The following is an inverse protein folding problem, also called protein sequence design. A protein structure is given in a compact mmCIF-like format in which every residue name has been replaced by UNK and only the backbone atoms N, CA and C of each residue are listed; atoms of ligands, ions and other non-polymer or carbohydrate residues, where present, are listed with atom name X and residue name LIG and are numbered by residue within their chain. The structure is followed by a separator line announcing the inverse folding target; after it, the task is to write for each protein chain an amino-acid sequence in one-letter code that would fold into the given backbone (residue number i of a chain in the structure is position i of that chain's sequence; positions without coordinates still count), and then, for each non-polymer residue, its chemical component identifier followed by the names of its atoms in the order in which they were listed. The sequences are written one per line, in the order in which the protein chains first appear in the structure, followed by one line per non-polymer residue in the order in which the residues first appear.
data_IF_619499831308
#
_entry.id   IF_619499831308
#
_cell.length_a   1.000
_cell.length_b   1.000
_cell.length_c   1.000
_cell.angle_alpha   90.00
_cell.angle_beta   90.00
_cell.angle_gamma   90.00
#
_symmetry.space_group_name_H-M   'P 1'
#
loop_
_entity.id
_entity.type
_entity.pdbx_description
1 polymer ?
#
# COMPACT_ATOMS: atom_id res chain seq x y z
N UNK A 1 -31.53 14.63 -20.44
CA UNK A 1 -31.35 13.28 -20.20
C UNK A 1 -30.49 13.38 -18.50
N UNK A 2 -30.67 12.61 -17.74
CA UNK A 2 -30.62 12.96 -16.40
C UNK A 2 -28.62 13.32 -15.80
N UNK A 3 -28.57 14.55 -15.15
CA UNK A 3 -27.11 14.43 -14.60
C UNK A 3 -26.69 13.74 -13.36
N UNK A 4 -26.27 12.16 -13.97
CA UNK A 4 -26.13 11.31 -12.87
C UNK A 4 -24.93 12.28 -12.32
N UNK A 5 -24.84 12.16 -11.57
CA UNK A 5 -23.61 12.53 -10.08
C UNK A 5 -22.87 10.80 -10.07
N UNK A 6 -21.32 11.24 -10.42
CA UNK A 6 -21.14 9.65 -10.05
C UNK A 6 -21.00 9.18 -8.36
N UNK A 7 -20.97 7.91 -8.38
CA UNK A 7 -21.29 7.56 -6.97
C UNK A 7 -19.84 7.96 -6.15
N UNK A 8 -19.00 8.53 -6.45
CA UNK A 8 -17.73 8.68 -6.27
C UNK A 8 -18.19 10.36 -5.80
N UNK A 9 -18.63 10.52 -6.47
CA UNK A 9 -19.03 12.56 -5.55
C UNK A 9 -19.72 12.18 -4.73
N UNK A 10 -21.05 11.21 -4.95
CA UNK A 10 -21.99 10.86 -4.09
C UNK A 10 -21.46 11.29 -2.83
N UNK A 11 -20.71 10.00 -2.56
CA UNK A 11 -19.66 9.18 -1.44
C UNK A 11 -18.81 10.29 -0.91
N UNK A 12 -18.29 10.97 -1.95
CA UNK A 12 -17.14 12.25 -1.54
C UNK A 12 -15.71 10.93 -1.15
N UNK A 13 -15.48 10.18 -2.03
CA UNK A 13 -14.54 9.26 -1.69
C UNK A 13 -13.62 9.10 -3.02
N UNK A 14 -12.63 8.81 -3.32
CA UNK A 14 -11.95 8.18 -4.62
C UNK A 14 -10.67 7.75 -3.61
N UNK A 15 -9.83 6.86 -4.62
CA UNK A 15 -8.62 6.65 -4.31
C UNK A 15 -7.53 7.54 -4.42
N UNK A 16 -6.45 7.38 -3.63
CA UNK A 16 -4.85 7.77 -3.68
C UNK A 16 -4.33 7.12 -4.80
N UNK A 17 -4.15 7.24 -6.01
CA UNK A 17 -3.18 6.36 -6.43
C UNK A 17 -1.68 6.61 -5.93
N UNK A 18 -1.52 4.74 -5.87
CA UNK A 18 -0.13 4.27 -5.34
C UNK A 18 0.63 3.91 -6.67
N UNK A 19 1.44 5.38 -7.19
CA UNK A 19 2.48 5.23 -8.32
C UNK A 19 4.16 5.05 -7.83
N UNK A 20 3.92 4.95 -6.71
CA UNK A 20 5.64 4.74 -6.28
C UNK A 20 6.38 3.28 -6.41
N UNK A 21 7.81 3.20 -6.80
CA UNK A 21 7.90 2.01 -6.85
C UNK A 21 9.35 2.07 -6.30
N UNK A 22 8.84 1.64 -4.98
CA UNK A 22 10.36 2.14 -3.67
C UNK A 22 10.05 0.69 -2.74
N UNK A 23 11.05 0.51 -1.98
CA UNK A 23 11.19 -0.32 -0.73
C UNK A 23 12.21 0.10 0.21
N UNK A 24 11.71 0.12 1.34
CA UNK A 24 12.62 0.39 2.12
C UNK A 24 13.06 -0.99 3.34
N UNK A 25 14.16 -1.05 3.09
CA UNK A 25 14.46 -2.71 4.27
C UNK A 25 15.12 -2.10 5.66
N UNK A 26 14.50 -2.85 6.84
CA UNK A 26 15.46 -2.38 8.00
C UNK A 26 15.69 -1.36 8.40
N UNK A 27 14.83 0.07 7.43
CA UNK A 27 15.39 1.60 8.04
C UNK A 27 16.80 1.70 7.60
N UNK A 28 17.31 0.98 6.97
CA UNK A 28 19.18 1.46 6.70
C UNK A 28 19.18 1.39 5.45
N UNK A 29 18.52 0.44 4.60
CA UNK A 29 18.69 0.53 3.01
C UNK A 29 17.45 0.95 1.96
N UNK A 30 17.65 1.39 1.43
CA UNK A 30 15.95 1.72 -0.17
C UNK A 30 16.45 1.51 -1.12
N UNK A 31 15.39 1.21 -1.80
CA UNK A 31 15.25 1.31 -3.16
C UNK A 31 14.10 1.86 -4.07
N UNK A 32 14.59 3.02 -4.53
CA UNK A 32 13.83 4.12 -5.34
C UNK A 32 13.54 3.81 -7.06
N UNK A 33 12.73 3.65 -7.94
CA UNK A 33 13.22 3.58 -9.30
C UNK A 33 11.93 3.36 -10.42
N UNK A 34 11.80 3.46 -10.97
CA UNK A 34 10.59 3.20 -12.13
C UNK A 34 10.17 1.84 -12.22
N UNK A 35 10.59 1.11 -11.65
CA UNK A 35 10.39 -0.55 -11.79
C UNK A 35 9.40 -0.99 -10.89
N UNK A 36 8.14 -1.40 -11.39
CA UNK A 36 6.92 -2.19 -10.92
C UNK A 36 7.59 -3.77 -10.12
N UNK A 37 6.58 -3.93 -9.30
CA UNK A 37 6.96 -5.60 -8.70
C UNK A 37 6.50 -6.06 -10.19
N UNK A 38 6.57 -6.42 -11.24
CA UNK A 38 5.99 -7.15 -12.52
C UNK A 38 7.04 -7.91 -13.20
N UNK A 39 6.61 -8.19 -14.37
CA UNK A 39 7.27 -9.07 -14.97
C UNK A 39 7.94 -7.72 -16.23
N UNK A 40 6.67 -6.74 -16.56
CA UNK A 40 7.24 -6.23 -17.41
C UNK A 40 8.38 -5.15 -16.88
N UNK A 41 8.44 -4.71 -15.81
CA UNK A 41 9.59 -3.83 -15.17
C UNK A 41 10.91 -4.78 -15.18
N UNK A 42 10.77 -5.98 -14.27
CA UNK A 42 11.90 -6.73 -13.87
C UNK A 42 12.45 -7.54 -14.24
N UNK A 43 12.24 -7.71 -15.85
CA UNK A 43 12.49 -8.91 -16.90
C UNK A 43 13.82 -8.45 -17.09
N UNK A 44 14.10 -7.20 -17.37
CA UNK A 44 15.23 -6.41 -18.14
C UNK A 44 15.16 -6.50 -19.66
N UNK A 45 14.60 -7.40 -20.39
CA UNK A 45 14.32 -7.74 -21.64
C UNK A 45 13.46 -6.81 -22.25
N UNK A 46 12.29 -6.47 -20.83
CA UNK A 46 10.84 -5.68 -21.50
C UNK A 46 11.16 -4.43 -21.62
N UNK A 47 10.50 -3.53 -20.51
CA UNK A 47 10.40 -1.85 -20.22
C UNK A 47 11.89 -2.25 -19.98
N UNK A 48 12.49 -0.76 -20.49
CA UNK A 48 13.54 -0.04 -19.67
C UNK A 48 13.22 0.44 -18.51
N UNK A 49 14.16 0.22 -17.50
CA UNK A 49 13.88 0.56 -15.93
C UNK A 49 15.37 1.12 -15.73
N UNK A 50 14.97 2.09 -14.66
CA UNK A 50 16.24 2.73 -13.66
C UNK A 50 16.00 2.56 -12.07
N UNK A 51 16.70 2.63 -11.07
CA UNK A 51 16.51 2.52 -10.08
C UNK A 51 17.83 2.53 -9.43
N UNK A 52 17.77 2.96 -8.34
CA UNK A 52 18.80 3.96 -7.12
C UNK A 52 18.89 3.13 -5.93
N UNK A 53 19.60 2.34 -5.66
CA UNK A 53 19.82 1.81 -4.35
C UNK A 53 20.62 2.51 -3.64
N UNK A 54 20.24 2.88 -1.79
CA UNK A 54 21.21 3.57 -1.24
C UNK A 54 21.51 3.03 -0.03
N UNK A 55 21.85 3.06 0.85
CA UNK A 55 21.97 2.95 2.48
C UNK A 55 23.21 4.39 3.24
N UNK A 56 23.11 4.60 4.75
CA UNK A 56 24.17 5.10 5.14
C UNK A 56 24.87 4.58 6.03
N UNK A 57 25.95 4.56 5.49
CA UNK A 57 27.37 3.33 6.53
C UNK A 57 27.14 3.58 8.49
N UNK A 58 27.22 4.62 8.45
CA UNK A 58 27.14 5.25 10.14
C UNK A 58 25.64 5.16 10.39
N UNK A 59 24.95 4.60 9.82
CA UNK A 59 23.38 4.40 10.22
C UNK A 59 22.66 2.70 9.77
N UNK A 60 24.34 2.11 9.56
CA UNK A 60 23.55 0.49 9.54
C UNK A 60 23.92 -0.24 10.53
N UNK A 61 22.97 -1.28 10.51
CA UNK A 61 22.83 -2.56 11.72
C UNK A 61 24.08 -3.05 11.84
N UNK A 62 25.11 -2.91 10.94
CA UNK A 62 26.36 -3.48 10.86
C UNK A 62 27.16 -2.44 11.85
N UNK A 63 26.88 -1.72 11.94
CA UNK A 63 28.23 -0.57 12.83
C UNK A 63 27.67 0.00 14.07
N UNK A 64 26.24 0.13 14.28
CA UNK A 64 25.43 0.75 15.56
C UNK A 64 24.89 -0.60 16.49
N UNK A 65 24.55 -1.77 15.85
CA UNK A 65 24.21 -2.94 16.56
C UNK A 65 22.44 -2.59 17.28
N UNK A 66 21.82 -1.64 16.92
CA UNK A 66 20.99 -0.48 17.32
C UNK A 66 20.13 -0.65 16.44
N UNK A 67 18.49 -0.10 16.20
CA UNK A 67 17.69 0.09 15.16
C UNK A 67 18.61 1.18 14.55
N UNK A 68 19.00 1.57 13.23
CA UNK A 68 18.74 2.69 12.68
C UNK A 68 18.08 3.36 12.64
N UNK A 69 18.52 5.14 13.09
CA UNK A 69 17.45 6.35 12.95
C UNK A 69 18.26 7.66 11.94
N UNK A 70 18.61 6.83 11.09
CA UNK A 70 19.06 7.13 9.64
C UNK A 70 18.02 8.69 8.71
N UNK A 71 18.29 9.01 7.36
CA UNK A 71 17.40 9.83 6.98
C UNK A 71 16.43 8.46 6.26
N UNK A 72 16.65 7.50 6.22
CA UNK A 72 15.75 6.33 5.64
C UNK A 72 14.79 5.79 6.72
N UNK A 73 15.05 6.02 7.66
CA UNK A 73 14.12 5.68 9.12
C UNK A 73 13.29 6.85 9.01
N UNK A 74 13.70 8.26 8.91
CA UNK A 74 12.91 9.36 8.88
C UNK A 74 11.71 9.36 7.56
N UNK A 75 12.64 9.02 6.49
CA UNK A 75 11.46 9.24 5.49
C UNK A 75 10.20 7.99 5.61
N UNK A 76 10.92 6.61 6.30
CA UNK A 76 9.80 5.79 6.31
C UNK A 76 8.63 6.26 7.53
N UNK A 77 9.07 7.04 8.30
CA UNK A 77 8.00 7.80 9.44
C UNK A 77 7.48 8.67 8.81
N UNK A 78 7.82 9.72 7.21
CA UNK A 78 7.05 10.96 7.14
C UNK A 78 6.11 9.83 6.46
N UNK A 79 6.21 8.85 5.57
CA UNK A 79 5.58 8.62 4.68
C UNK A 79 4.41 7.46 5.92
N UNK A 80 5.01 7.23 6.88
CA UNK A 80 3.78 6.47 7.91
C UNK A 80 3.05 7.81 8.55
N UNK A 81 3.84 9.13 9.24
CA UNK A 81 2.58 10.13 9.13
C UNK A 81 1.79 10.16 7.97
N UNK A 82 1.81 10.54 6.82
CA UNK A 82 1.10 10.61 5.80
C UNK A 82 0.01 9.87 5.44
N UNK A 83 0.47 8.31 6.20
CA UNK A 83 -0.41 7.18 5.09
C UNK A 83 -1.82 7.01 6.84
N UNK A 84 -1.02 7.13 8.50
CA UNK A 84 -1.73 6.50 9.63
C UNK A 84 -2.26 8.10 9.74
N UNK A 85 -2.12 9.19 9.25
CA UNK A 85 -2.32 10.51 9.98
C UNK A 85 -1.43 10.67 11.24
N UNK A 86 -0.78 10.18 12.49
CA UNK A 86 -0.25 10.84 13.02
C UNK A 86 0.63 9.76 13.21
N UNK A 87 2.32 10.08 14.24
CA UNK A 87 3.32 8.78 14.75
C UNK A 87 2.87 8.90 15.93
N UNK A 88 3.08 7.63 16.39
CA UNK A 88 2.78 6.88 17.78
C UNK A 88 4.24 5.84 17.87
N UNK A 89 4.63 5.56 19.42
CA UNK A 89 5.82 5.13 19.78
C UNK A 89 6.02 3.77 18.66
N UNK A 90 5.06 3.16 18.72
CA UNK A 90 5.12 1.32 18.28
C UNK A 90 5.84 1.61 16.84
N UNK A 91 5.35 2.46 16.18
CA UNK A 91 6.05 2.68 14.46
C UNK A 91 7.60 2.98 14.71
N UNK A 92 7.91 3.39 15.69
CA UNK A 92 9.40 3.15 15.77
C UNK A 92 9.82 1.99 15.68
N UNK A 93 9.64 0.92 15.81
CA UNK A 93 9.57 -0.53 15.57
C UNK A 93 8.85 -1.42 14.57
N UNK A 94 9.11 -1.32 13.20
CA UNK A 94 7.70 -2.16 12.45
C UNK A 94 7.67 -3.36 12.51
N UNK A 95 8.87 -4.17 12.90
CA UNK A 95 9.01 -5.21 12.96
C UNK A 95 8.06 -6.21 14.52
N UNK A 96 7.63 -5.34 15.40
CA UNK A 96 6.98 -5.58 16.48
C UNK A 96 5.77 -5.76 16.66
N UNK A 97 5.17 -6.80 16.80
CA UNK A 97 3.81 -7.13 16.87
C UNK A 97 2.88 -6.68 17.08
N UNK A 98 3.17 -5.25 18.17
CA UNK A 98 2.12 -4.16 18.73
C UNK A 98 2.17 -3.40 17.06
N UNK A 99 3.33 -2.78 16.90
CA UNK A 99 3.17 -2.28 15.13
C UNK A 99 2.24 -2.66 14.35
N UNK A 100 2.56 -3.73 13.97
CA UNK A 100 1.68 -4.44 13.10
C UNK A 100 0.36 -4.65 13.21
N UNK A 101 0.00 -5.25 14.55
CA UNK A 101 -1.64 -4.87 15.22
C UNK A 101 -2.55 -3.40 14.80
N UNK A 102 -1.30 -2.41 15.55
CA UNK A 102 -1.71 -0.71 15.50
C UNK A 102 -1.50 -0.43 13.84
N UNK A 103 -1.00 -0.74 12.86
CA UNK A 103 -1.32 -0.26 11.25
C UNK A 103 -2.41 -1.42 10.70
N UNK A 104 -2.55 -2.43 11.12
CA UNK A 104 -4.29 -2.99 10.84
C UNK A 104 -5.16 -2.40 11.82
N UNK A 105 -5.22 -1.95 12.78
CA UNK A 105 -6.63 -1.67 13.33
C UNK A 105 -6.63 -0.30 12.62
N UNK A 106 -5.84 1.35 12.28
CA UNK A 106 -6.07 1.97 11.53
C UNK A 106 -6.37 1.99 9.88
N UNK A 107 -5.56 0.50 9.45
CA UNK A 107 -6.69 0.48 7.77
C UNK A 107 -7.51 -0.47 7.89
N UNK A 108 -8.46 -0.81 8.74
CA UNK A 108 -9.52 -1.59 9.22
C UNK A 108 -10.03 -0.80 9.39
N UNK A 109 -10.13 0.49 10.60
CA UNK A 109 -11.44 1.40 10.70
C UNK A 109 -11.30 2.19 9.55
N UNK A 110 -10.20 3.18 9.26
CA UNK A 110 -10.42 3.81 7.66
C UNK A 110 -11.18 2.71 6.43
N UNK A 111 -10.70 1.66 6.30
CA UNK A 111 -11.97 0.66 5.68
C UNK A 111 -13.63 1.22 5.56
N UNK A 112 -13.55 0.98 6.89
CA UNK A 112 -14.86 0.96 7.41
C UNK A 112 -15.45 2.24 7.46
N UNK A 113 -15.05 3.06 7.28
CA UNK A 113 -14.87 4.76 7.20
C UNK A 113 -15.57 4.96 5.88
N UNK A 114 -14.07 4.70 4.87
CA UNK A 114 -14.21 4.82 3.21
C UNK A 114 -15.48 3.60 2.79
N UNK A 115 -16.06 2.97 3.60
CA UNK A 115 -16.74 2.50 2.73
C UNK A 115 -18.40 2.33 3.20
N UNK A 116 -18.35 3.48 4.04
CA UNK A 116 -20.13 3.85 4.68
C UNK A 116 -20.59 5.16 3.75
N UNK A 117 -22.00 5.28 3.85
CA UNK A 117 -22.92 5.57 3.34
C UNK A 117 -22.77 7.22 3.89
N UNK A 118 -22.48 7.47 5.05
CA UNK A 118 -22.20 8.85 5.56
C UNK A 118 -20.04 8.89 5.29
N UNK A 119 -19.62 10.35 4.98
CA UNK A 119 -18.93 10.62 4.86
C UNK A 119 -18.46 11.03 6.07
N UNK A 120 -17.14 10.46 6.79
CA UNK A 120 -16.72 10.76 7.90
C UNK A 120 -14.87 10.83 6.90
N UNK A 121 -14.07 11.67 8.28
CA UNK A 121 -12.85 11.60 8.02
C UNK A 121 -12.37 10.30 8.69
N UNK A 122 -11.25 10.04 7.09
CA UNK A 122 -10.23 9.00 7.79
C UNK A 122 -9.05 9.42 8.57
N UNK A 123 -8.92 8.84 9.15
CA UNK A 123 -7.19 8.57 9.72
C UNK A 123 -6.05 8.36 8.96
N UNK A 124 -5.84 9.48 8.45
CA UNK A 124 -5.06 9.07 6.99
C UNK A 124 -5.28 8.66 5.93
N UNK A 125 -4.67 7.98 5.04
CA UNK A 125 -5.02 7.35 3.60
C UNK A 125 -4.93 5.54 3.73
N UNK A 126 -4.16 5.02 4.65
CA UNK A 126 -4.34 3.83 3.90
C UNK A 126 -5.26 3.21 5.05
N UNK A 127 -5.71 2.07 3.93
CA UNK A 127 -6.86 1.57 3.77
C UNK A 127 -6.23 -0.11 3.81
N UNK A 128 -7.40 -0.94 4.18
CA UNK A 128 -6.96 -2.44 4.44
C UNK A 128 -7.37 -2.73 2.79
N UNK A 129 -5.91 -3.73 2.17
CA UNK A 129 -6.86 -4.07 1.01
C UNK A 129 -8.04 -4.96 1.38
N UNK A 130 -8.77 -4.80 0.36
CA UNK A 130 -10.44 -5.50 0.53
C UNK A 130 -10.61 -7.09 0.42
N UNK A 131 -9.49 -7.76 0.43
CA UNK A 131 -9.70 -9.64 0.38
C UNK A 131 -9.48 -9.83 1.87
N UNK A 132 -9.47 -10.96 1.68
CA UNK A 132 -9.56 -11.79 3.34
C UNK A 132 -8.43 -13.37 2.93
N UNK A 133 -7.64 -13.56 3.61
CA UNK A 133 -6.89 -14.80 3.52
C UNK A 133 -7.12 -15.64 4.32
N UNK A 134 -7.94 -17.15 3.83
CA UNK A 134 -8.04 -18.46 4.57
C UNK A 134 -7.15 -18.94 5.58
N UNK A 135 -7.25 -19.32 6.04
CA UNK A 135 -6.31 -20.00 7.22
C UNK A 135 -5.80 -21.78 6.33
N UNK A 136 -5.95 -21.63 5.00
CA UNK A 136 -5.07 -22.37 4.08
C UNK A 136 -4.41 -21.70 3.25
N UNK A 137 -4.18 -19.92 3.55
CA UNK A 137 -3.67 -19.28 2.64
C UNK A 137 -4.71 -18.65 1.02
N UNK A 138 -5.63 -19.60 0.98
CA UNK A 138 -6.74 -18.83 -0.11
C UNK A 138 -7.06 -17.79 0.10
N UNK A 139 -7.19 -16.70 -1.18
CA UNK A 139 -7.68 -15.75 -1.24
C UNK A 139 -8.88 -15.62 -1.47
N UNK A 140 -10.02 -14.85 -0.79
CA UNK A 140 -10.90 -14.18 -1.23
C UNK A 140 -11.49 -13.06 -1.35
N UNK A 141 -12.50 -12.53 -1.64
CA UNK A 141 -13.12 -10.83 -1.48
C UNK A 141 -13.31 -10.60 0.27
N UNK A 142 -13.28 -9.62 0.71
CA UNK A 142 -13.83 -9.27 1.72
C UNK A 142 -15.70 -9.43 1.97
N UNK A 143 -16.28 -10.04 2.55
CA UNK A 143 -17.69 -10.32 2.40
C UNK A 143 -18.74 -8.60 2.64
N UNK A 144 -18.77 -9.28 0.91
CA UNK A 144 -19.86 -7.42 0.93
C UNK A 144 -19.35 -6.87 0.04
N UNK A 145 -17.62 -7.24 -0.05
CA UNK A 145 -17.32 -6.43 -0.82
C UNK A 145 -16.32 -7.14 -2.28
N UNK A 146 -17.65 -7.81 -2.84
CA UNK A 146 -16.71 -8.33 -4.08
C UNK A 146 -16.32 -7.29 -5.03
N UNK A 147 -16.59 -6.24 -5.27
CA UNK A 147 -16.20 -5.50 -6.40
C UNK A 147 -15.63 -3.61 -5.38
N UNK A 148 -14.90 -3.27 -6.34
CA UNK A 148 -14.51 -1.59 -5.49
C UNK A 148 -15.63 -0.88 -5.34
N UNK A 149 -15.76 -0.03 -4.38
CA UNK A 149 -17.08 0.71 -4.14
C UNK A 149 -16.89 1.65 -5.37
N UNK A 150 -18.04 2.10 -5.90
CA UNK A 150 -18.65 3.92 -6.77
C UNK A 150 -18.33 2.70 -7.97
N UNK A 151 -17.04 2.34 -8.17
CA UNK A 151 -16.45 2.32 -9.80
C UNK A 151 -16.38 0.77 -10.08
N UNK A 152 -17.21 -0.02 -8.94
CA UNK A 152 -17.22 -1.34 -9.53
C UNK A 152 -15.89 -2.41 -9.62
N UNK A 153 -15.60 -2.96 -10.61
CA UNK A 153 -14.79 -3.82 -11.20
C UNK A 153 -14.06 -4.92 -9.88
N UNK A 154 -14.34 -6.43 -10.16
CA UNK A 154 -13.83 -7.34 -9.05
C UNK A 154 -12.52 -6.87 -8.79
N UNK A 155 -12.59 -7.01 -7.39
CA UNK A 155 -11.50 -6.91 -6.34
C UNK A 155 -10.47 -7.83 -6.35
N UNK A 156 -10.97 -9.49 -6.78
CA UNK A 156 -10.10 -10.53 -7.11
C UNK A 156 -9.48 -10.34 -8.51
N UNK A 157 -9.83 -9.49 -9.03
CA UNK A 157 -9.81 -9.56 -10.92
C UNK A 157 -10.31 -9.98 -11.79
N UNK A 158 -9.97 -10.54 -13.08
CA UNK A 158 -10.99 -11.57 -13.43
C UNK A 158 -9.62 -11.95 -14.63
N UNK A 159 -9.58 -13.31 -14.59
CA UNK A 159 -8.69 -13.52 -15.70
C UNK A 159 -9.34 -13.62 -17.01
N UNK A 160 -8.54 -13.04 -18.12
CA UNK A 160 -8.85 -12.37 -19.39
C UNK A 160 -8.33 -13.18 -20.37
N UNK A 161 -8.92 -14.37 -21.13
CA UNK A 161 -8.20 -15.20 -21.63
C UNK A 161 -7.82 -14.60 -22.77
N UNK A 162 -8.61 -13.11 -23.36
CA UNK A 162 -8.04 -12.99 -24.97
C UNK A 162 -7.10 -12.10 -24.79
N UNK A 163 -6.53 -11.61 -23.33
CA UNK A 163 -5.21 -11.35 -23.45
C UNK A 163 -4.09 -12.18 -22.95
N UNK A 164 -2.70 -12.01 -23.97
CA UNK A 164 -1.76 -12.42 -23.40
C UNK A 164 -0.95 -12.25 -22.03
N UNK A 165 -0.56 -13.10 -21.73
CA UNK A 165 0.00 -12.94 -20.21
C UNK A 165 1.31 -11.57 -20.28
N UNK A 166 2.23 -12.04 -21.88
CA UNK A 166 3.49 -10.77 -22.20
C UNK A 166 2.43 -9.17 -21.60
N UNK A 167 1.36 -9.27 -21.86
CA UNK A 167 0.71 -7.47 -21.79
C UNK A 167 0.08 -7.33 -20.66
N UNK A 168 0.22 -8.55 -19.89
CA UNK A 168 -0.65 -7.91 -18.36
C UNK A 168 0.75 -8.46 -17.15
N UNK A 169 1.37 -9.09 -17.10
CA UNK A 169 2.35 -9.77 -16.35
C UNK A 169 3.91 -8.59 -16.83
#
# INVERSE_FOLDING_TARGET
MCNQVSDSYKFQRFMIYVHAKGMIVDDDYVIVGSANINQRSLAGSKDTEIAMGAYQPHYAWTEKQRHPRGKIYGYRMSLWSEHLGRIEECFEEPEALTCVRRVNEVAEENWKRYTAENFSQLQGHLLKYPIHVGADGKIGPLSGYENFPDIGGRVLGNHAPTIPDVLTT
#
